data_IF_482115993237
#
_entry.id   IF_482115993237
#
_cell.length_a   1.000
_cell.length_b   1.000
_cell.length_c   1.000
_cell.angle_alpha   90.00
_cell.angle_beta   90.00
_cell.angle_gamma   90.00
#
_symmetry.space_group_name_H-M   'P 1'
#
loop_
_entity.id
_entity.type
_entity.pdbx_description
1 polymer ?
#
# COMPACT_ATOMS: atom_id res chain seq x y z
N UNK A 1 -51.44 -24.73 -38.67
CA UNK A 1 -50.25 -24.90 -38.91
C UNK A 1 -49.52 -23.19 -37.59
N UNK A 2 -49.82 -23.38 -36.97
CA UNK A 2 -49.32 -22.06 -35.79
C UNK A 2 -50.07 -22.61 -34.33
N UNK A 3 -49.53 -23.56 -33.85
CA UNK A 3 -49.64 -23.84 -32.68
C UNK A 3 -48.81 -24.58 -31.39
N UNK A 4 -47.75 -25.60 -32.26
CA UNK A 4 -46.31 -25.68 -32.22
C UNK A 4 -45.26 -25.03 -31.41
N UNK A 5 -45.13 -24.00 -32.51
CA UNK A 5 -44.45 -22.68 -32.33
C UNK A 5 -44.70 -21.85 -31.21
N UNK A 6 -45.39 -21.05 -30.60
CA UNK A 6 -45.98 -20.85 -29.29
C UNK A 6 -45.43 -21.57 -28.09
N UNK A 7 -45.78 -22.94 -28.06
CA UNK A 7 -45.29 -23.50 -26.88
C UNK A 7 -43.66 -23.93 -26.88
N UNK A 8 -43.10 -23.77 -28.06
CA UNK A 8 -41.57 -23.97 -28.05
C UNK A 8 -40.75 -22.60 -27.32
N UNK A 9 -42.12 -21.43 -27.79
CA UNK A 9 -41.45 -20.24 -27.69
C UNK A 9 -41.61 -19.88 -26.01
N UNK A 10 -42.22 -20.36 -25.23
CA UNK A 10 -43.01 -20.52 -24.00
C UNK A 10 -41.88 -21.10 -23.17
N UNK A 11 -41.52 -22.43 -23.63
CA UNK A 11 -40.29 -23.50 -23.10
C UNK A 11 -39.24 -22.95 -22.96
N UNK A 12 -38.82 -22.33 -24.22
CA UNK A 12 -37.41 -21.04 -24.38
C UNK A 12 -37.84 -20.30 -23.36
N UNK A 13 -38.49 -19.27 -23.42
CA UNK A 13 -38.30 -18.24 -22.49
C UNK A 13 -38.51 -18.95 -20.89
N UNK A 14 -39.10 -19.94 -20.62
CA UNK A 14 -38.91 -20.42 -18.96
C UNK A 14 -37.70 -21.11 -18.91
N UNK A 15 -37.60 -21.80 -19.81
CA UNK A 15 -35.76 -22.54 -19.59
C UNK A 15 -34.90 -21.28 -19.22
N UNK A 16 -34.96 -19.85 -20.52
CA UNK A 16 -33.88 -18.73 -20.24
C UNK A 16 -34.01 -18.58 -19.02
N UNK A 17 -35.20 -17.76 -18.29
CA UNK A 17 -35.24 -17.12 -17.42
C UNK A 17 -34.92 -17.98 -16.16
N UNK A 18 -35.09 -19.51 -16.01
CA UNK A 18 -34.79 -20.67 -15.27
C UNK A 18 -32.95 -20.62 -15.12
N UNK A 19 -32.28 -20.51 -16.51
CA UNK A 19 -31.11 -20.37 -16.27
C UNK A 19 -30.25 -19.05 -16.41
N UNK A 20 -31.05 -18.05 -16.69
CA UNK A 20 -30.80 -16.34 -16.36
C UNK A 20 -31.02 -16.64 -14.28
N UNK A 21 -31.60 -17.26 -13.82
CA UNK A 21 -31.92 -17.19 -12.55
C UNK A 21 -30.57 -18.17 -11.55
N UNK A 22 -30.14 -18.67 -12.72
CA UNK A 22 -28.74 -19.57 -12.04
C UNK A 22 -27.71 -19.28 -12.38
N UNK A 23 -27.26 -17.96 -13.48
CA UNK A 23 -26.60 -17.28 -13.60
C UNK A 23 -26.29 -16.00 -12.40
N UNK A 24 -27.67 -15.77 -11.89
CA UNK A 24 -27.83 -14.48 -10.91
C UNK A 24 -27.41 -14.81 -9.44
N UNK A 25 -27.07 -16.46 -9.55
CA UNK A 25 -26.37 -16.83 -8.46
C UNK A 25 -24.75 -17.01 -8.48
N UNK A 26 -24.45 -16.76 -9.72
CA UNK A 26 -22.90 -16.82 -9.80
C UNK A 26 -22.12 -15.20 -9.10
N UNK A 27 -22.98 -14.50 -8.49
CA UNK A 27 -22.49 -13.15 -7.65
C UNK A 27 -22.58 -13.81 -6.70
N UNK A 28 -20.42 -13.53 -6.48
CA UNK A 28 -19.85 -13.42 -5.34
C UNK A 28 -19.99 -14.46 -4.09
N UNK A 29 -20.24 -15.85 -4.25
CA UNK A 29 -20.02 -16.51 -3.32
C UNK A 29 -18.82 -16.68 -3.01
N UNK A 30 -18.24 -15.64 -1.79
CA UNK A 30 -16.85 -14.89 -1.33
C UNK A 30 -16.68 -16.51 -0.09
N UNK A 31 -16.40 -17.56 -0.38
CA UNK A 31 -15.90 -18.45 -0.05
C UNK A 31 -14.44 -18.79 -0.49
N UNK A 32 -13.30 -18.56 0.19
CA UNK A 32 -12.12 -19.02 -0.38
C UNK A 32 -11.09 -17.84 -0.77
N UNK A 33 -11.34 -16.92 -1.49
CA UNK A 33 -10.69 -15.69 -2.23
C UNK A 33 -10.38 -14.54 -0.62
N UNK A 34 -8.95 -14.28 -0.73
CA UNK A 34 -8.48 -13.26 0.12
C UNK A 34 -8.97 -12.15 -0.20
N UNK A 35 -9.32 -11.25 1.09
CA UNK A 35 -9.84 -10.22 0.99
C UNK A 35 -8.67 -8.97 0.82
N UNK A 36 -8.60 -8.56 -0.21
CA UNK A 36 -7.86 -7.28 -0.49
C UNK A 36 -6.54 -6.52 0.53
N UNK A 37 -6.85 -6.95 2.03
CA UNK A 37 -5.87 -6.25 3.25
C UNK A 37 -5.81 -7.51 4.16
N UNK A 38 -6.78 -8.92 3.78
CA UNK A 38 -5.87 -9.81 4.63
C UNK A 38 -4.85 -10.63 4.77
N UNK A 39 -3.78 -10.00 4.26
CA UNK A 39 -2.52 -10.02 4.46
C UNK A 39 -1.46 -9.04 5.23
N UNK A 40 -2.50 -7.86 5.19
CA UNK A 40 -1.74 -6.70 6.05
C UNK A 40 -0.90 -6.69 7.20
N UNK A 41 -1.65 -7.62 8.05
CA UNK A 41 -1.14 -7.97 9.77
C UNK A 41 0.29 -9.04 9.72
N UNK A 42 0.11 -9.57 8.29
CA UNK A 42 1.42 -10.14 8.41
C UNK A 42 2.73 -9.90 7.30
N UNK A 43 2.64 -9.18 6.80
CA UNK A 43 4.03 -8.39 6.57
C UNK A 43 4.61 -8.05 7.34
N UNK A 44 6.12 -8.45 6.88
CA UNK A 44 7.04 -7.66 8.85
C UNK A 44 7.33 -6.29 8.01
N UNK A 45 7.81 -5.63 9.16
CA UNK A 45 8.61 -4.46 9.08
C UNK A 45 9.61 -4.70 8.12
N UNK A 46 9.97 -3.15 7.42
CA UNK A 46 11.08 -2.85 6.31
C UNK A 46 12.19 -2.85 7.27
N UNK A 47 13.39 -3.61 7.04
CA UNK A 47 14.39 -3.39 7.51
C UNK A 47 15.15 -2.03 6.95
N UNK A 48 15.91 -1.52 8.25
CA UNK A 48 16.60 -0.31 8.19
C UNK A 48 18.18 -1.03 7.77
N UNK A 49 18.48 -0.16 6.89
CA UNK A 49 20.14 -0.86 5.70
C UNK A 49 20.68 0.02 6.85
N UNK A 50 22.15 -0.32 7.04
CA UNK A 50 23.35 0.29 7.93
C UNK A 50 23.76 1.53 6.83
N UNK A 51 24.09 2.22 7.54
CA UNK A 51 25.21 3.60 6.98
C UNK A 51 25.73 3.33 5.98
N UNK A 52 26.59 2.85 6.62
CA UNK A 52 28.02 2.11 5.02
C UNK A 52 26.75 2.07 4.10
N UNK A 53 26.57 0.95 3.98
CA UNK A 53 25.27 -0.10 2.87
C UNK A 53 24.99 0.89 2.09
N UNK A 54 24.43 1.66 2.52
CA UNK A 54 23.93 2.60 2.08
C UNK A 54 24.62 4.17 1.54
N UNK A 55 25.40 4.12 2.13
CA UNK A 55 26.67 5.11 1.14
C UNK A 55 27.24 4.69 0.07
N UNK A 56 27.13 3.17 -0.18
CA UNK A 56 27.93 2.38 -1.10
C UNK A 56 26.98 2.62 -2.11
N UNK A 57 25.51 1.99 -1.68
CA UNK A 57 24.35 2.18 -2.85
C UNK A 57 24.42 3.56 -3.36
N UNK A 58 24.31 4.58 -2.53
CA UNK A 58 24.20 6.11 -3.25
C UNK A 58 25.23 6.22 -3.93
N UNK A 59 26.38 6.08 -3.48
CA UNK A 59 28.08 6.60 -4.70
C UNK A 59 27.81 5.59 -5.78
N UNK A 60 27.36 4.40 -5.85
CA UNK A 60 27.07 3.68 -7.22
C UNK A 60 26.16 4.28 -8.25
N UNK A 61 24.45 4.62 -7.36
CA UNK A 61 23.96 5.44 -8.36
C UNK A 61 23.69 6.37 -8.51
N UNK A 62 24.59 7.65 -8.42
CA UNK A 62 25.42 8.76 -8.51
C UNK A 62 26.47 8.73 -9.34
N UNK A 63 27.05 7.61 -9.94
CA UNK A 63 28.44 7.35 -10.42
C UNK A 63 28.00 7.29 -12.37
N UNK A 64 26.93 6.77 -12.86
CA UNK A 64 26.30 7.07 -13.92
C UNK A 64 26.01 8.28 -14.12
N UNK A 65 25.62 9.60 -12.88
CA UNK A 65 24.62 10.77 -13.72
C UNK A 65 25.61 11.69 -13.34
N UNK A 66 26.72 11.60 -12.87
CA UNK A 66 27.52 12.66 -12.60
C UNK A 66 29.06 12.73 -13.39
N UNK A 67 29.26 13.95 -13.65
CA UNK A 67 30.79 13.78 -14.17
C UNK A 67 31.78 13.76 -12.83
N UNK A 68 33.43 13.17 -13.28
CA UNK A 68 34.17 12.93 -12.28
C UNK A 68 34.43 13.81 -11.58
N UNK A 69 34.46 15.23 -11.54
CA UNK A 69 34.59 16.18 -10.64
C UNK A 69 33.61 16.50 -9.68
N UNK A 70 32.60 16.45 -9.84
CA UNK A 70 31.36 16.78 -8.95
C UNK A 70 31.02 15.36 -8.00
N UNK A 71 31.17 13.74 -8.83
CA UNK A 71 31.54 12.62 -8.29
C UNK A 71 32.48 12.20 -7.31
N UNK A 72 33.90 13.10 -7.34
CA UNK A 72 34.41 13.53 -6.40
C UNK A 72 34.01 14.40 -5.23
N UNK A 73 33.81 15.38 -5.15
CA UNK A 73 33.00 16.26 -4.29
C UNK A 73 32.04 15.60 -3.47
N UNK A 74 30.88 14.33 -4.49
CA UNK A 74 29.76 13.94 -3.45
C UNK A 74 30.43 13.00 -2.95
N UNK A 75 31.74 12.44 -2.75
CA UNK A 75 32.03 11.10 -2.68
C UNK A 75 33.28 11.72 -1.18
N UNK A 76 33.62 13.13 -1.24
CA UNK A 76 34.57 13.53 0.26
C UNK A 76 32.90 13.82 1.12
N UNK A 77 31.79 14.60 0.63
CA UNK A 77 30.89 14.68 1.63
C UNK A 77 30.25 13.93 2.14
N UNK A 78 30.15 12.32 1.37
CA UNK A 78 29.28 11.63 1.66
C UNK A 78 30.64 10.50 2.65
N UNK A 79 31.77 10.52 2.78
CA UNK A 79 32.87 10.16 3.92
C UNK A 79 32.64 11.01 5.07
N UNK A 80 32.78 12.39 4.65
CA UNK A 80 32.10 13.15 6.29
C UNK A 80 31.36 12.70 7.13
N UNK A 81 30.34 12.58 5.91
CA UNK A 81 28.85 12.11 6.76
C UNK A 81 28.58 11.20 7.33
N UNK A 82 29.61 9.63 7.03
CA UNK A 82 29.43 8.53 7.60
C UNK A 82 31.08 8.78 8.29
N UNK A 83 31.77 9.70 8.86
CA UNK A 83 32.78 9.46 9.44
C UNK A 83 31.97 9.22 10.94
N UNK A 84 32.88 8.86 12.22
CA UNK A 84 32.70 8.20 13.74
C UNK A 84 31.68 9.51 14.22
N UNK A 85 30.95 9.95 14.86
CA UNK A 85 31.08 10.59 15.58
C UNK A 85 30.16 12.22 14.60
N UNK A 86 29.91 11.53 13.23
CA UNK A 86 29.34 12.37 11.76
C UNK A 86 28.09 12.66 12.10
N UNK A 87 27.41 13.00 11.39
CA UNK A 87 25.89 13.85 11.34
C UNK A 87 24.98 12.28 11.12
N UNK A 88 25.27 11.64 10.14
CA UNK A 88 24.86 10.74 9.74
C UNK A 88 24.90 9.43 11.00
N UNK A 89 26.03 9.17 11.32
CA UNK A 89 25.18 8.08 12.79
C UNK A 89 23.97 8.74 13.60
N UNK A 90 24.51 10.10 14.12
CA UNK A 90 23.30 10.81 14.78
C UNK A 90 21.61 10.44 14.33
N UNK A 91 21.26 10.82 12.68
CA UNK A 91 20.21 10.90 12.33
C UNK A 91 20.41 9.13 11.96
N UNK A 92 20.72 8.56 11.92
CA UNK A 92 20.29 6.85 11.74
C UNK A 92 19.63 6.41 13.21
N UNK A 93 20.59 7.17 14.46
CA UNK A 93 20.03 6.04 15.56
C UNK A 93 18.60 7.00 15.95
N UNK A 94 18.45 7.85 15.34
CA UNK A 94 17.06 8.53 15.51
C UNK A 94 16.07 8.34 14.63
N UNK A 95 16.48 7.78 13.15
CA UNK A 95 15.71 7.07 12.69
C UNK A 95 14.99 5.46 12.61
N UNK A 96 15.85 4.84 13.26
CA UNK A 96 15.90 3.38 14.27
C UNK A 96 14.94 3.91 15.42
N UNK A 97 15.18 4.66 15.99
CA UNK A 97 14.21 5.49 17.26
C UNK A 97 13.00 5.46 17.10
N UNK A 98 12.46 6.16 15.31
CA UNK A 98 11.59 6.62 15.04
C UNK A 98 10.60 5.38 14.93
N UNK A 99 11.44 4.14 13.73
CA UNK A 99 10.79 2.73 13.27
C UNK A 99 10.28 2.31 14.73
N UNK A 100 11.57 2.26 15.95
CA UNK A 100 10.83 1.11 17.01
C UNK A 100 9.68 1.96 17.80
N UNK A 101 9.93 3.24 17.47
CA UNK A 101 8.04 4.17 18.19
C UNK A 101 6.85 4.10 17.85
N UNK A 102 7.22 3.76 16.67
CA UNK A 102 5.54 3.27 15.58
C UNK A 102 5.26 2.19 15.59
N UNK A 103 4.02 2.16 15.67
CA UNK A 103 2.97 1.06 16.21
C UNK A 103 2.96 0.60 14.72
N UNK A 104 3.18 -0.96 14.60
CA UNK A 104 3.23 -1.64 13.09
C UNK A 104 1.60 -0.99 12.51
N UNK A 105 0.54 -0.53 13.21
CA UNK A 105 -0.57 -0.03 12.49
C UNK A 105 -0.34 1.00 11.17
N UNK A 106 1.16 1.35 11.08
CA UNK A 106 0.91 2.46 10.01
C UNK A 106 0.37 2.27 8.28
N UNK A 107 -0.07 1.27 8.21
CA UNK A 107 -1.26 0.87 7.14
C UNK A 107 -2.77 0.74 7.76
N UNK A 108 -2.78 1.90 8.40
CA UNK A 108 -4.48 1.99 8.65
C UNK A 108 -4.99 3.37 7.61
N UNK A 109 -4.25 2.97 6.23
CA UNK A 109 -4.85 4.05 5.16
C UNK A 109 -6.00 2.95 4.63
N UNK A 110 -6.19 2.29 5.16
CA UNK A 110 -7.50 1.41 4.82
C UNK A 110 -8.66 2.19 5.89
N UNK A 111 -8.80 2.81 7.14
CA UNK A 111 -9.64 3.36 8.06
C UNK A 111 -10.40 5.16 7.28
N UNK A 112 -11.15 4.72 6.54
CA UNK A 112 -11.72 5.45 6.89
C UNK A 112 -12.38 7.03 5.36
N UNK A 113 -11.76 6.60 4.36
CA UNK A 113 -12.67 7.47 3.46
C UNK A 113 -13.98 6.58 2.92
N UNK A 114 -15.11 6.15 3.88
CA UNK A 114 -16.18 6.35 3.67
C UNK A 114 -17.16 7.15 3.89
N UNK A 115 -17.69 8.16 4.23
CA UNK A 115 -18.80 9.06 4.52
C UNK A 115 -19.10 8.86 6.02
N UNK A 116 -18.84 10.40 6.65
CA UNK A 116 -19.20 10.36 8.12
C UNK A 116 -19.06 11.52 8.21
N UNK A 117 -20.02 12.46 8.20
CA UNK A 117 -19.92 13.91 8.98
C UNK A 117 -20.26 13.59 10.40
N UNK A 118 -18.58 14.19 10.78
CA UNK A 118 -18.76 14.14 13.01
C UNK A 118 -19.06 15.84 13.04
N UNK A 119 -20.02 16.25 13.13
CA UNK A 119 -19.94 17.11 14.09
C UNK A 119 -18.76 17.82 15.24
N UNK A 120 -18.22 18.93 14.93
CA UNK A 120 -17.34 19.98 15.49
C UNK A 120 -18.43 20.62 16.52
N UNK A 121 -18.63 19.81 17.69
CA UNK A 121 -19.34 20.51 18.64
C UNK A 121 -18.97 20.26 19.94
N UNK A 122 -18.57 21.56 20.81
CA UNK A 122 -17.98 21.48 22.08
C UNK A 122 -16.92 21.77 22.35
N UNK A 123 -16.14 22.30 22.23
CA UNK A 123 -15.14 22.91 23.33
C UNK A 123 -13.94 24.10 22.39
N UNK A 124 -14.93 25.22 22.17
CA UNK A 124 -14.53 26.79 21.90
C UNK A 124 -15.43 27.52 22.22
N UNK A 125 -15.79 27.74 23.31
CA UNK A 125 -16.26 29.02 24.05
C UNK A 125 -16.31 29.44 25.26
N UNK A 126 -15.00 29.66 26.11
CA UNK A 126 -14.94 30.31 27.09
C UNK A 126 -13.64 30.94 26.77
N UNK A 127 -13.48 32.19 26.24
CA UNK A 127 -13.47 33.43 26.49
C UNK A 127 -14.25 34.63 25.44
#
# INVERSE_FOLDING_TARGET
>A
MHCSDLSIYIIGFILYRHNASLQTQLRLNSTGAPRTFDNHEKLPRLPIPSLQNLADKYLSSCKPLLSSELFSESETRVKEFIAPNGLGERLQERLIEHDLKEPVESNRNSKLVVGGFLAQSSLFRLA
#
